data_IF_524610305797
#
_entry.id   IF_524610305797
#
_cell.length_a   1.000
_cell.length_b   1.000
_cell.length_c   1.000
_cell.angle_alpha   90.00
_cell.angle_beta   90.00
_cell.angle_gamma   90.00
#
_symmetry.space_group_name_H-M   'P 1'
#
loop_
_entity.id
_entity.type
_entity.pdbx_description
1 polymer ?
#
# COMPACT_ATOMS: atom_id res chain seq x y z
N UNK A 1 4.11 -22.32 -2.21
CA UNK A 1 4.35 -21.16 -3.22
C UNK A 1 4.00 -19.91 -2.89
N UNK A 2 4.26 -18.97 -2.86
CA UNK A 2 4.02 -18.02 -2.81
C UNK A 2 3.49 -16.43 -3.49
N UNK A 3 2.77 -15.52 -3.51
CA UNK A 3 1.92 -14.85 -4.19
C UNK A 3 2.32 -13.75 -4.08
N UNK A 4 3.31 -13.34 -5.05
CA UNK A 4 3.35 -11.65 -5.29
C UNK A 4 2.61 -10.78 -5.94
N UNK A 5 1.46 -9.73 -5.29
CA UNK A 5 0.81 -8.92 -5.99
C UNK A 5 1.34 -7.71 -5.87
N UNK A 6 1.37 -7.51 -7.24
CA UNK A 6 1.84 -5.62 -7.20
C UNK A 6 0.40 -4.78 -7.83
N UNK A 7 -0.19 -4.10 -7.04
CA UNK A 7 -0.87 -3.15 -7.06
C UNK A 7 -0.59 -1.73 -8.20
N UNK A 8 -1.10 -1.32 -9.03
CA UNK A 8 -1.13 0.17 -9.42
C UNK A 8 -1.84 1.06 -9.44
N UNK A 9 -1.89 2.33 -9.20
CA UNK A 9 -3.24 3.18 -9.39
C UNK A 9 -2.72 4.55 -10.30
N UNK A 10 -2.51 4.83 -10.89
CA UNK A 10 -2.31 5.76 -12.20
C UNK A 10 -1.30 4.99 -13.73
N UNK A 11 -1.06 6.05 -14.26
CA UNK A 11 -0.71 5.31 -15.26
C UNK A 11 1.18 5.34 -15.59
N UNK A 12 2.08 6.33 -14.86
CA UNK A 12 3.65 5.87 -14.41
C UNK A 12 3.81 4.90 -13.55
N UNK A 13 2.66 4.95 -12.60
CA UNK A 13 2.09 3.60 -11.22
C UNK A 13 2.40 2.30 -12.57
N UNK A 14 1.57 2.03 -13.57
CA UNK A 14 1.15 0.75 -14.03
C UNK A 14 2.65 0.58 -14.58
N UNK A 15 3.35 1.95 -15.52
CA UNK A 15 4.68 1.52 -15.84
C UNK A 15 5.85 0.91 -14.89
N UNK A 16 5.76 1.57 -13.57
CA UNK A 16 6.56 1.67 -12.64
C UNK A 16 6.31 -0.05 -12.14
N UNK A 17 5.23 -0.53 -12.05
CA UNK A 17 4.39 -2.23 -11.87
C UNK A 17 4.87 -3.09 -12.30
N UNK A 18 5.17 -3.29 -14.07
CA UNK A 18 5.54 -3.73 -14.83
C UNK A 18 6.64 -3.91 -14.53
N UNK A 19 7.69 -2.86 -14.32
CA UNK A 19 9.45 -2.74 -14.21
C UNK A 19 9.91 -3.34 -12.83
N UNK A 20 8.96 -3.54 -11.64
CA UNK A 20 9.56 -3.52 -10.44
C UNK A 20 8.76 -5.15 -10.84
N UNK A 21 7.54 -5.67 -11.41
CA UNK A 21 7.94 -7.36 -11.47
C UNK A 21 8.70 -7.99 -12.13
N UNK A 22 9.20 -7.67 -13.47
CA UNK A 22 10.40 -7.68 -14.00
C UNK A 22 11.35 -8.25 -13.11
N UNK A 23 11.89 -6.70 -12.44
CA UNK A 23 13.27 -6.72 -11.95
C UNK A 23 12.42 -7.83 -10.66
N UNK A 24 12.19 -7.82 -9.80
CA UNK A 24 11.77 -9.01 -8.77
C UNK A 24 11.93 -10.85 -9.46
N UNK A 25 10.82 -10.53 -10.65
CA UNK A 25 10.77 -11.48 -10.91
C UNK A 25 12.50 -12.58 -11.41
N UNK A 26 13.36 -11.50 -11.78
CA UNK A 26 15.08 -11.75 -12.47
C UNK A 26 15.45 -12.22 -10.50
N UNK A 27 15.10 -11.61 -9.49
CA UNK A 27 15.72 -11.83 -8.51
C UNK A 27 15.41 -12.69 -7.51
N UNK A 28 14.05 -13.31 -7.42
CA UNK A 28 13.11 -14.51 -6.63
C UNK A 28 12.91 -15.39 -7.25
N UNK A 29 13.20 -17.00 -6.34
CA UNK A 29 13.08 -18.13 -6.97
C UNK A 29 11.40 -18.08 -8.14
N UNK A 30 11.67 -19.02 -9.12
CA UNK A 30 10.66 -19.33 -9.84
C UNK A 30 9.63 -19.78 -9.38
N UNK A 31 9.45 -20.17 -8.07
CA UNK A 31 8.51 -20.44 -7.18
C UNK A 31 7.55 -19.59 -6.83
N UNK A 32 7.63 -17.99 -6.92
CA UNK A 32 6.91 -17.05 -6.46
C UNK A 32 5.85 -16.26 -7.70
N UNK A 33 4.81 -17.08 -7.63
CA UNK A 33 3.77 -16.48 -8.23
C UNK A 33 3.55 -14.55 -8.28
N UNK A 34 3.76 -13.98 -9.46
CA UNK A 34 4.30 -12.18 -9.76
C UNK A 34 2.71 -12.10 -10.63
N UNK A 35 1.91 -11.24 -9.93
CA UNK A 35 0.46 -11.08 -10.59
C UNK A 35 1.09 -9.19 -10.70
N UNK A 36 0.62 -8.51 -11.68
CA UNK A 36 0.03 -7.05 -11.46
C UNK A 36 -1.04 -7.02 -11.81
N UNK A 37 -2.14 -5.82 -11.03
CA UNK A 37 -3.59 -5.77 -11.17
C UNK A 37 -3.61 -4.64 -10.77
N UNK A 38 -4.77 -3.80 -10.90
CA UNK A 38 -5.24 -2.36 -10.77
C UNK A 38 -5.72 -2.13 -9.47
N UNK A 39 -5.46 -0.94 -8.96
CA UNK A 39 -5.99 -0.92 -7.04
C UNK A 39 -7.60 -0.80 -7.58
N UNK A 40 -8.17 -0.29 -8.31
CA UNK A 40 -9.97 -0.78 -8.86
C UNK A 40 -10.16 -2.10 -8.46
N UNK A 41 -9.48 -3.03 -8.66
CA UNK A 41 -9.75 -4.41 -8.25
C UNK A 41 -9.12 -4.59 -7.09
N UNK A 42 -8.90 -3.80 -6.27
CA UNK A 42 -7.78 -4.22 -4.93
C UNK A 42 -9.33 -4.97 -4.16
N UNK A 43 -10.36 -5.38 -3.73
CA UNK A 43 -11.20 -5.92 -2.94
C UNK A 43 -11.80 -7.28 -3.39
N UNK A 44 -11.31 -7.65 -4.46
CA UNK A 44 -11.85 -8.83 -5.21
C UNK A 44 -10.80 -9.19 -5.51
N UNK A 45 -9.19 -8.96 -5.72
CA UNK A 45 -8.25 -9.19 -5.34
C UNK A 45 -7.89 -9.80 -3.78
N UNK A 46 -8.32 -8.84 -3.13
CA UNK A 46 -7.68 -8.98 -1.55
C UNK A 46 -8.61 -10.58 -0.97
N UNK A 47 -9.62 -10.25 -1.40
CA UNK A 47 -10.99 -11.22 -0.94
C UNK A 47 -10.63 -12.74 -1.71
N UNK A 48 -10.31 -12.96 -2.88
CA UNK A 48 -9.29 -14.01 -3.62
C UNK A 48 -8.21 -14.59 -2.81
N UNK A 49 -7.14 -13.90 -2.63
CA UNK A 49 -6.19 -14.06 -1.92
C UNK A 49 -6.16 -14.31 -0.11
N UNK A 50 -7.45 -14.20 0.36
CA UNK A 50 -7.70 -14.41 1.65
C UNK A 50 -8.80 -15.89 1.69
N UNK A 51 -9.57 -15.95 0.94
CA UNK A 51 -10.03 -17.44 0.18
C UNK A 51 -9.13 -18.02 0.05
N UNK A 52 -7.90 -18.01 -0.54
CA UNK A 52 -6.77 -18.81 -0.80
C UNK A 52 -6.87 -19.51 -0.25
N UNK A 53 -6.04 -19.11 1.52
CA UNK A 53 -5.85 -19.58 2.58
C UNK A 53 -4.72 -21.11 2.76
N UNK A 54 -4.26 -20.93 1.64
CA UNK A 54 -3.01 -21.50 1.06
C UNK A 54 -1.59 -21.34 1.32
N UNK A 55 -1.39 -20.12 0.62
CA UNK A 55 -0.36 -19.62 0.11
C UNK A 55 0.18 -18.09 0.94
N UNK A 56 1.06 -17.77 1.49
CA UNK A 56 1.04 -16.92 1.47
C UNK A 56 1.37 -15.72 0.83
N UNK A 57 0.95 -14.42 0.90
CA UNK A 57 0.71 -13.54 -0.21
C UNK A 57 1.50 -11.93 0.25
N UNK A 58 2.04 -11.32 -0.39
CA UNK A 58 2.68 -10.34 -0.44
C UNK A 58 2.00 -9.40 -1.20
N UNK A 59 1.72 -7.99 -1.17
CA UNK A 59 0.99 -6.99 -2.20
C UNK A 59 2.10 -6.13 -1.79
N UNK A 60 2.19 -5.71 -2.72
CA UNK A 60 3.36 -4.39 -3.02
C UNK A 60 2.34 -3.12 -3.63
N UNK A 61 2.14 -2.34 -3.11
CA UNK A 61 1.51 -1.18 -3.75
C UNK A 61 1.97 0.00 -4.88
N UNK A 62 1.74 0.10 -5.49
CA UNK A 62 2.61 0.99 -6.10
C UNK A 62 1.40 2.35 -7.09
N UNK A 63 1.51 3.69 -5.79
CA UNK A 63 0.57 4.81 -5.89
C UNK A 63 1.08 6.64 -6.11
N UNK A 64 0.60 6.57 -7.63
CA UNK A 64 1.08 8.00 -7.56
C UNK A 64 -0.13 9.01 -7.14
N UNK A 65 0.97 10.07 -7.00
CA UNK A 65 0.37 11.40 -6.07
C UNK A 65 0.10 12.12 -7.89
N UNK A 66 -0.89 12.63 -8.01
CA UNK A 66 -1.32 13.88 -9.17
C UNK A 66 -1.04 15.25 -8.33
N UNK A 67 -1.96 16.63 -8.84
CA UNK A 67 -1.80 17.26 -8.39
C UNK A 67 -2.76 17.35 -7.16
N UNK A 68 -2.23 18.96 -6.32
CA UNK A 68 -3.22 18.76 -4.92
C UNK A 68 -3.10 17.81 -4.13
N UNK A 69 -1.51 16.72 -4.22
CA UNK A 69 -1.68 15.70 -2.92
C UNK A 69 -2.83 14.30 -3.50
N UNK A 70 -3.55 14.37 -4.50
CA UNK A 70 -4.72 13.73 -5.09
C UNK A 70 -3.92 12.31 -5.45
N UNK A 71 -4.61 11.27 -4.99
CA UNK A 71 -4.10 10.09 -5.50
C UNK A 71 -4.59 9.80 -7.06
N UNK A 72 -4.07 9.39 -7.83
CA UNK A 72 -4.48 8.89 -8.71
C UNK A 72 -5.46 7.85 -9.02
N UNK A 73 -6.59 8.01 -10.13
CA UNK A 73 -8.17 7.29 -10.65
C UNK A 73 -8.19 6.34 -9.63
N UNK A 74 -7.72 5.14 -9.84
CA UNK A 74 -7.24 3.98 -9.78
C UNK A 74 -6.94 3.43 -8.12
N UNK A 75 -6.01 4.72 -7.73
CA UNK A 75 -5.54 4.35 -6.74
C UNK A 75 -6.87 5.06 -5.41
N UNK A 76 -7.37 6.01 -5.98
CA UNK A 76 -8.36 6.43 -4.70
C UNK A 76 -9.47 5.53 -4.70
N UNK A 77 -9.54 4.95 -5.33
CA UNK A 77 -10.13 3.81 -4.67
C UNK A 77 -9.81 2.99 -3.33
N UNK A 78 -8.53 2.35 -3.81
CA UNK A 78 -8.61 1.82 -2.30
C UNK A 78 -7.80 2.47 -1.45
N UNK A 79 -7.49 3.83 -1.40
CA UNK A 79 -6.84 4.56 -0.88
C UNK A 79 -8.04 5.21 0.89
N UNK A 80 -9.43 5.42 -0.19
CA UNK A 80 -10.67 5.19 0.82
C UNK A 80 -11.02 4.62 1.42
N UNK A 81 -10.69 3.17 0.38
CA UNK A 81 -11.28 1.99 1.37
C UNK A 81 -10.68 1.86 2.90
N UNK A 82 -8.94 1.63 2.52
CA UNK A 82 -8.10 1.95 4.02
C UNK A 82 -8.52 2.86 4.71
N UNK A 83 -8.35 4.44 4.59
CA UNK A 83 -8.90 5.36 4.95
C UNK A 83 -10.07 5.56 5.70
N UNK A 84 -11.15 4.65 5.55
CA UNK A 84 -12.52 4.69 5.69
C UNK A 84 -12.33 5.04 7.14
N UNK A 85 -13.14 5.92 8.03
CA UNK A 85 -13.37 6.00 8.91
C UNK A 85 -13.76 4.90 9.96
N UNK A 86 -13.48 3.61 10.67
CA UNK A 86 -14.57 2.44 10.99
C UNK A 86 -14.93 2.92 12.45
N UNK A 87 -15.92 2.20 12.95
CA UNK A 87 -16.81 2.09 14.09
C UNK A 87 -16.11 0.93 15.03
N UNK A 88 -15.38 0.80 15.89
CA UNK A 88 -15.50 -0.18 16.98
C UNK A 88 -16.92 0.03 18.08
N UNK A 89 -17.61 -1.52 17.41
CA UNK A 89 -18.47 -2.02 18.03
C UNK A 89 -18.48 -2.36 19.82
N UNK A 90 -16.89 -2.85 20.29
CA UNK A 90 -16.69 -2.73 21.66
C UNK A 90 -16.08 -1.48 22.25
N UNK A 91 -16.38 -0.38 21.50
CA UNK A 91 -15.65 0.80 22.27
C UNK A 91 -17.03 1.80 22.23
N UNK A 92 -18.17 1.77 22.68
CA UNK A 92 -19.24 2.48 23.11
C UNK A 92 -19.03 4.05 22.98
N UNK A 93 -18.33 4.23 22.92
CA UNK A 93 -18.06 5.97 23.32
C UNK A 93 -17.06 6.35 23.08
N UNK A 94 -17.14 6.07 21.79
CA UNK A 94 -15.94 7.54 20.45
C UNK A 94 -16.80 8.00 19.58
N UNK A 95 -17.75 9.17 19.40
CA UNK A 95 -17.62 9.88 18.35
C UNK A 95 -16.80 9.82 17.43
N UNK A 96 -17.73 9.88 16.01
CA UNK A 96 -16.97 10.48 14.80
C UNK A 96 -15.82 10.92 14.57
N UNK A 97 -15.63 11.99 15.16
CA UNK A 97 -14.51 12.73 15.78
C UNK A 97 -13.29 12.13 15.92
N UNK A 98 -13.10 11.30 17.04
CA UNK A 98 -12.00 10.39 17.59
C UNK A 98 -11.82 9.66 16.58
N UNK A 99 -12.41 8.90 15.94
CA UNK A 99 -11.81 8.08 14.46
C UNK A 99 -11.05 8.45 13.44
N UNK A 100 -11.68 9.65 13.30
CA UNK A 100 -11.04 10.54 12.28
C UNK A 100 -9.66 11.35 12.62
N UNK A 101 -8.83 11.29 14.04
CA UNK A 101 -7.67 11.29 14.32
C UNK A 101 -6.99 9.90 14.38
N UNK A 102 -6.92 9.16 14.08
CA UNK A 102 -6.30 7.42 14.11
C UNK A 102 -5.84 7.07 15.70
N UNK A 103 -6.27 8.17 16.45
CA UNK A 103 -6.02 7.98 18.20
C UNK A 103 -6.70 6.66 18.59
N UNK A 104 -7.78 6.20 17.54
CA UNK A 104 -8.33 4.87 17.92
C UNK A 104 -7.56 3.66 17.88
N UNK A 105 -6.61 3.41 16.82
CA UNK A 105 -5.93 2.33 16.55
C UNK A 105 -5.05 2.35 18.05
N UNK A 106 -4.71 3.15 18.30
CA UNK A 106 -3.16 3.29 19.54
C UNK A 106 -4.39 2.82 20.96
N UNK A 107 -5.60 3.07 20.85
CA UNK A 107 -6.11 2.57 22.46
C UNK A 107 -6.68 1.13 22.34
N UNK A 108 -7.18 1.06 21.03
CA UNK A 108 -8.27 -0.13 21.01
C UNK A 108 -7.31 -1.62 20.78
N UNK A 109 -5.72 -1.52 20.34
CA UNK A 109 -5.05 -2.79 19.72
C UNK A 109 -5.57 -3.58 18.51
N UNK A 110 -4.23 -4.16 17.72
CA UNK A 110 -4.38 -5.17 16.69
C UNK A 110 -5.68 -5.97 17.14
N UNK A 111 -5.99 -6.47 17.95
CA UNK A 111 -7.00 -7.50 18.71
C UNK A 111 -8.61 -7.02 19.01
N UNK A 112 -9.09 -5.55 17.84
CA UNK A 112 -10.20 -5.35 18.10
C UNK A 112 -11.33 -5.24 16.95
N UNK A 113 -12.21 -6.58 17.03
CA UNK A 113 -13.03 -6.74 15.42
C UNK A 113 -13.62 -5.37 14.54
N UNK A 114 -13.20 -5.08 13.88
CA UNK A 114 -13.80 -3.89 13.29
C UNK A 114 -14.74 -4.31 12.32
N UNK A 115 -15.81 -3.44 12.83
CA UNK A 115 -17.29 -3.58 11.42
C UNK A 115 -17.37 -2.33 10.79
N UNK A 116 -17.41 -2.29 9.45
CA UNK A 116 -18.10 -1.51 8.90
C UNK A 116 -19.30 -1.17 8.87
N UNK A 117 -19.94 -0.01 8.72
CA UNK A 117 -21.17 0.29 8.79
C UNK A 117 -22.27 -0.50 8.13
N UNK A 118 -22.15 -2.08 6.98
CA UNK A 118 -22.63 -2.86 6.99
C UNK A 118 -22.50 -4.03 7.86
N UNK A 119 -21.74 -4.50 9.20
CA UNK A 119 -21.90 -5.49 10.18
C UNK A 119 -20.40 -6.07 9.71
N UNK A 120 -19.94 -6.23 8.57
CA UNK A 120 -18.32 -6.87 8.09
C UNK A 120 -17.33 -7.01 8.45
N UNK A 121 -17.07 -7.82 9.38
CA UNK A 121 -16.26 -8.13 10.56
C UNK A 121 -14.62 -7.91 9.42
N UNK A 122 -14.17 -6.43 9.86
CA UNK A 122 -12.52 -6.22 9.10
C UNK A 122 -11.97 -7.00 9.93
N UNK A 123 -11.48 -8.08 10.29
CA UNK A 123 -10.00 -8.58 10.92
C UNK A 123 -8.86 -7.54 10.66
N UNK A 124 -8.41 -7.64 11.76
CA UNK A 124 -6.63 -6.91 10.96
C UNK A 124 -5.92 -7.59 9.78
N UNK A 125 -5.24 -6.91 9.22
CA UNK A 125 -4.87 -6.86 7.91
C UNK A 125 -3.94 -7.84 8.03
N UNK A 126 -3.90 -9.26 7.95
CA UNK A 126 -2.79 -10.39 8.32
C UNK A 126 -2.15 -10.93 6.86
N UNK A 127 -1.03 -9.13 6.45
CA UNK A 127 -1.18 -9.73 5.13
C UNK A 127 0.32 -8.84 4.85
N UNK A 128 1.55 -9.36 4.30
CA UNK A 128 2.44 -8.70 4.49
C UNK A 128 2.31 -7.27 3.05
N UNK A 129 3.03 -6.33 3.20
CA UNK A 129 3.09 -5.49 2.21
C UNK A 129 3.97 -4.24 1.68
N UNK A 130 4.22 -4.02 0.96
CA UNK A 130 5.73 -2.57 0.74
C UNK A 130 4.97 -1.75 -0.15
N UNK A 131 5.46 0.02 -0.02
CA UNK A 131 4.52 0.06 -1.17
C UNK A 131 5.86 1.19 -1.65
N UNK A 132 5.55 1.65 -3.37
CA UNK A 132 6.02 2.41 -3.76
C UNK A 132 5.27 3.66 -3.99
N UNK A 133 5.82 4.69 -3.53
CA UNK A 133 5.14 6.06 -3.86
C UNK A 133 5.82 6.84 -5.27
N UNK A 134 4.79 7.28 -6.13
CA UNK A 134 5.00 8.23 -7.03
C UNK A 134 4.66 9.16 -7.21
N UNK A 135 5.49 10.64 -7.07
CA UNK A 135 5.27 12.11 -6.84
C UNK A 135 6.16 12.91 -7.77
N UNK A 136 5.40 13.80 -8.18
CA UNK A 136 5.90 14.78 -9.04
C UNK A 136 6.39 16.01 -8.11
N UNK A 137 7.42 16.53 -8.02
CA UNK A 137 8.01 18.19 -7.27
C UNK A 137 7.43 19.33 -7.97
N UNK A 138 7.95 18.81 -9.48
CA UNK A 138 6.67 19.66 -10.24
C UNK A 138 5.16 20.41 -10.13
N UNK A 139 4.52 18.79 -9.80
CA UNK A 139 3.09 19.34 -9.18
C UNK A 139 3.27 20.25 -7.75
N UNK A 140 3.74 20.95 -7.39
CA UNK A 140 4.00 21.53 -6.50
C UNK A 140 4.26 23.27 -6.20
N UNK A 141 3.48 23.58 -7.54
CA UNK A 141 3.76 25.04 -7.82
C UNK A 141 3.70 26.08 -6.90
N UNK A 142 3.19 25.43 -5.38
CA UNK A 142 2.83 26.14 -4.59
C UNK A 142 4.37 26.58 -3.62
N UNK A 143 4.95 26.21 -3.66
CA UNK A 143 6.25 25.42 -2.36
C UNK A 143 7.43 25.54 -2.85
N UNK A 144 8.35 26.72 -2.87
CA UNK A 144 9.64 27.29 -3.20
C UNK A 144 10.98 26.25 -2.67
N UNK A 145 10.30 25.42 -1.58
CA UNK A 145 11.20 24.12 -2.29
C UNK A 145 10.62 23.16 -1.74
N UNK A 146 10.64 21.89 -2.46
CA UNK A 146 10.22 21.16 -2.61
C UNK A 146 11.34 19.25 -2.88
N UNK A 147 10.42 18.32 -1.88
CA UNK A 147 11.61 17.28 -2.27
C UNK A 147 10.89 15.91 -2.48
N UNK A 148 11.07 14.55 -2.64
CA UNK A 148 10.34 13.31 -2.77
C UNK A 148 9.83 13.71 -1.51
N UNK A 149 9.59 13.49 -0.34
CA UNK A 149 8.87 13.43 0.08
C UNK A 149 7.71 14.41 0.39
N UNK A 150 7.66 15.38 -0.34
CA UNK A 150 6.50 16.43 -0.36
C UNK A 150 5.63 16.48 -1.25
N UNK A 151 5.94 15.51 -2.11
CA UNK A 151 5.14 15.32 -3.56
C UNK A 151 4.31 13.68 -3.09
N UNK A 152 4.65 12.80 -2.12
CA UNK A 152 3.92 11.43 -2.19
C UNK A 152 3.12 11.48 -1.14
N UNK A 153 2.00 12.19 -1.28
CA UNK A 153 1.25 12.49 -0.19
C UNK A 153 0.29 10.93 -0.53
N UNK A 154 -0.24 10.74 -1.74
CA UNK A 154 -0.96 9.67 -1.57
C UNK A 154 -0.03 8.07 -1.50
N UNK A 155 0.51 7.80 -1.40
CA UNK A 155 1.65 6.30 -1.24
C UNK A 155 1.44 6.49 0.36
N UNK A 156 2.24 7.90 0.75
CA UNK A 156 2.09 7.75 2.00
C UNK A 156 1.23 7.82 3.11
N UNK A 157 0.09 8.08 2.50
CA UNK A 157 -1.23 7.87 3.37
C UNK A 157 -1.85 6.61 3.14
N UNK A 158 -1.68 5.93 1.95
CA UNK A 158 -1.81 4.27 1.45
C UNK A 158 -0.93 3.49 2.51
N UNK A 159 0.70 3.64 3.05
CA UNK A 159 1.49 3.07 3.51
C UNK A 159 0.90 2.99 4.94
N UNK A 160 0.79 4.50 5.67
CA UNK A 160 0.06 4.51 6.78
C UNK A 160 -1.11 3.54 7.19
N UNK A 161 -1.91 3.91 6.53
CA UNK A 161 -3.59 3.31 6.31
C UNK A 161 -3.20 1.49 6.60
N UNK A 162 -2.59 1.01 5.62
CA UNK A 162 -2.21 -0.26 5.66
C UNK A 162 -1.73 -0.95 7.20
N UNK A 163 -0.58 -0.26 7.60
CA UNK A 163 -0.03 -0.43 8.94
C UNK A 163 -0.98 -0.26 10.08
N UNK A 164 -1.47 1.10 10.08
CA UNK A 164 -2.80 1.09 10.88
C UNK A 164 -3.73 0.17 11.35
N UNK A 165 -3.93 -0.74 9.97
CA UNK A 165 -4.99 -2.15 9.66
C UNK A 165 -4.10 -3.23 10.01
N UNK A 166 -3.15 -3.34 10.63
CA UNK A 166 -2.18 -4.32 11.09
C UNK A 166 -1.27 -5.06 9.79
N UNK A 167 -1.10 -4.48 8.84
CA UNK A 167 -0.45 -5.37 7.31
C UNK A 167 1.04 -5.01 8.63
N UNK A 168 1.37 -6.22 7.86
CA UNK A 168 3.10 -5.95 7.96
C UNK A 168 4.07 -5.72 6.93
N UNK A 169 4.43 -4.41 7.28
CA UNK A 169 5.28 -3.58 6.44
C UNK A 169 6.60 -4.37 6.29
N UNK A 170 6.93 -4.94 5.40
CA UNK A 170 8.80 -5.56 5.20
C UNK A 170 9.72 -5.04 4.99
N UNK A 171 9.29 -3.51 4.32
CA UNK A 171 10.30 -2.82 4.39
C UNK A 171 9.72 -1.23 4.08
N UNK A 172 10.86 -0.43 4.39
CA UNK A 172 9.97 1.06 4.55
C UNK A 172 9.79 1.39 2.93
N UNK A 173 9.11 2.30 2.75
CA UNK A 173 8.19 3.02 1.45
C UNK A 173 9.14 3.35 0.83
N UNK A 174 9.05 3.16 -0.69
CA UNK A 174 10.07 4.02 -1.70
C UNK A 174 9.72 5.68 -1.75
N UNK A 175 10.22 6.53 -2.01
CA UNK A 175 9.13 7.84 -1.99
C UNK A 175 10.29 8.54 -3.76
N UNK A 176 10.00 8.06 -4.41
CA UNK A 176 10.40 8.49 -6.37
C UNK A 176 9.88 9.94 -6.58
N UNK A 177 10.63 10.68 -7.10
CA UNK A 177 10.77 12.15 -7.41
C UNK A 177 10.57 12.17 -9.01
N UNK A 178 9.37 11.96 -9.80
CA UNK A 178 9.50 12.15 -11.31
C UNK A 178 9.98 13.21 -12.15
N UNK A 179 10.10 14.21 -11.26
CA UNK A 179 11.23 15.64 -11.79
C UNK A 179 12.77 14.64 -12.12
N UNK A 180 13.30 13.96 -11.30
CA UNK A 180 14.47 13.84 -10.94
C UNK A 180 14.96 12.11 -11.41
N UNK A 181 14.02 11.90 -11.71
CA UNK A 181 13.84 10.38 -12.38
C UNK A 181 14.01 9.34 -11.44
N UNK A 182 12.50 8.33 -11.95
CA UNK A 182 12.06 7.24 -10.72
C UNK A 182 12.98 6.72 -10.87
N UNK A 183 13.73 5.71 -11.64
CA UNK A 183 14.89 4.47 -11.31
C UNK A 183 15.64 5.37 -10.01
N UNK A 184 16.25 5.93 -10.26
CA UNK A 184 17.08 6.33 -8.74
C UNK A 184 16.66 5.93 -7.58
N UNK A 185 15.13 6.38 -7.28
CA UNK A 185 14.92 5.87 -5.83
C UNK A 185 14.21 4.18 -5.88
N UNK A 186 13.81 3.95 -6.99
CA UNK A 186 13.14 2.35 -7.29
C UNK A 186 14.00 1.37 -7.26
N UNK A 187 15.09 1.62 -8.12
CA UNK A 187 16.31 0.79 -8.51
C UNK A 187 16.81 0.20 -7.39
N UNK A 188 17.60 1.18 -6.57
CA UNK A 188 18.57 0.18 -5.10
C UNK A 188 16.99 -0.20 -4.16
N UNK A 189 16.08 0.02 -4.49
CA UNK A 189 14.77 0.11 -3.43
C UNK A 189 14.17 -1.88 -3.53
N UNK A 190 14.25 -1.71 -4.58
CA UNK A 190 13.67 -3.29 -5.38
C UNK A 190 14.67 -3.84 -5.15
N UNK A 191 15.79 -4.05 -5.17
CA UNK A 191 17.01 -4.85 -4.82
C UNK A 191 16.62 -5.17 -3.02
N UNK A 192 16.55 -4.47 -2.54
CA UNK A 192 16.53 -4.65 -0.48
C UNK A 192 14.72 -4.94 -0.48
N UNK A 193 13.80 -4.57 -1.64
CA UNK A 193 12.09 -5.53 -1.39
C UNK A 193 12.24 -6.91 -1.79
N UNK A 194 13.61 -7.48 -2.90
CA UNK A 194 13.66 -8.58 -3.18
C UNK A 194 14.14 -9.61 -2.26
N UNK A 195 14.92 -8.77 -1.36
CA UNK A 195 15.96 -9.21 -0.43
C UNK A 195 14.59 -9.74 0.73
N UNK A 196 14.37 -8.79 1.58
CA UNK A 196 13.44 -8.92 2.25
C UNK A 196 12.01 -9.70 1.78
N UNK A 197 11.53 -9.89 0.84
CA UNK A 197 10.42 -10.96 0.20
C UNK A 197 11.51 -12.70 0.38
N UNK A 198 12.06 -12.33 -0.75
CA UNK A 198 12.80 -13.73 -0.08
C UNK A 198 13.13 -14.30 1.53
N UNK A 199 13.65 -13.26 2.15
CA UNK A 199 14.07 -13.87 3.61
C UNK A 199 12.57 -13.95 4.35
N UNK A 200 11.56 -13.33 4.02
CA UNK A 200 10.27 -13.50 5.18
C UNK A 200 10.12 -14.99 4.10
N UNK A 201 9.54 -15.53 3.12
CA UNK A 201 8.93 -17.08 2.40
C UNK A 201 10.22 -18.02 1.66
N UNK A 202 11.49 -18.01 2.74
CA UNK A 202 12.45 -18.57 2.21
C UNK A 202 12.19 -20.56 2.68
N UNK A 203 11.22 -20.57 3.25
CA UNK A 203 10.75 -21.61 3.74
C UNK A 203 9.96 -23.13 2.81
#
# INVERSE_FOLDING_TARGET
>A
MCDLVVMHGGEAACEVARHLAKQVRAMVPKSFAIKTVAMNDHLDVWAAVLASTTKPACFLYVAQTVENDAPAEEAGKAIRHYTKPRSCKFCSNTTAAAAAKNQHYERCGAGCPYVDEEGAQFGALDVAYAVVCIGDTNLLLDRQTTTAKDCNAAGQKLDKALGVLGGTCLIERCEANEAEGLELAIDPWTERFAAALKAKYAS
#
